data_IF_135502990029
#
_entry.id   IF_135502990029
#
_cell.length_a   1.000
_cell.length_b   1.000
_cell.length_c   1.000
_cell.angle_alpha   90.00
_cell.angle_beta   90.00
_cell.angle_gamma   90.00
#
_symmetry.space_group_name_H-M   'P 1'
#
loop_
_entity.id
_entity.type
_entity.pdbx_description
1 polymer ?
#
# COMPACT_ATOMS: atom_id res chain seq x y z
N UNK A 1 -4.57 10.48 22.90
CA UNK A 1 -4.23 9.26 21.97
C UNK A 1 -5.41 9.45 21.10
N UNK A 2 -6.42 9.83 20.92
CA UNK A 2 -7.77 9.50 20.04
C UNK A 2 -6.98 10.11 18.73
N UNK A 3 -7.03 11.29 18.95
CA UNK A 3 -6.91 12.34 17.75
C UNK A 3 -5.48 11.90 16.78
N UNK A 4 -4.29 11.75 17.37
CA UNK A 4 -3.13 11.30 16.43
C UNK A 4 -3.30 9.57 15.87
N UNK A 5 -4.31 8.55 15.82
CA UNK A 5 -4.80 7.39 15.26
C UNK A 5 -5.95 8.08 14.68
N UNK A 6 -6.70 8.61 15.02
CA UNK A 6 -7.46 9.65 13.73
C UNK A 6 -6.99 10.21 12.32
N UNK A 7 -6.04 10.99 12.86
CA UNK A 7 -4.82 11.55 11.70
C UNK A 7 -3.71 10.20 10.90
N UNK A 8 -3.63 9.47 12.13
CA UNK A 8 -2.61 7.89 11.24
C UNK A 8 -4.20 7.35 10.37
N UNK A 9 -4.72 7.20 10.49
CA UNK A 9 -6.26 6.73 9.94
C UNK A 9 -6.35 7.69 8.57
N UNK A 10 -6.47 8.28 8.87
CA UNK A 10 -6.70 9.48 7.71
C UNK A 10 -5.89 9.71 6.77
N UNK A 11 -4.43 9.90 7.21
CA UNK A 11 -2.99 9.68 6.42
C UNK A 11 -2.54 8.72 5.60
N UNK A 12 -3.45 7.19 6.73
CA UNK A 12 -3.06 5.66 5.76
C UNK A 12 -4.08 5.96 4.37
N UNK A 13 -4.97 6.29 4.71
CA UNK A 13 -6.42 6.31 3.54
C UNK A 13 -5.78 7.08 2.22
N UNK A 14 -5.53 8.36 2.68
CA UNK A 14 -4.94 9.34 1.77
C UNK A 14 -3.83 9.42 1.63
N UNK A 15 -2.98 8.44 1.65
CA UNK A 15 -1.75 7.47 0.96
C UNK A 15 -1.63 8.00 -0.92
N UNK A 16 -0.90 8.39 -1.41
CA UNK A 16 -0.65 8.22 -3.16
C UNK A 16 -1.18 7.09 -3.43
N UNK A 17 -0.49 5.94 -3.02
CA UNK A 17 -0.95 4.57 -3.50
C UNK A 17 -2.30 4.36 -3.40
N UNK A 18 -3.03 4.60 -2.59
CA UNK A 18 -4.47 4.68 -2.48
C UNK A 18 -5.24 5.68 -3.69
N UNK A 19 -5.16 6.49 -3.58
CA UNK A 19 -5.44 7.58 -4.47
C UNK A 19 -5.39 7.32 -5.56
N UNK A 20 -3.81 6.86 -5.92
CA UNK A 20 -3.20 6.63 -7.45
C UNK A 20 -4.20 4.82 -7.94
N UNK A 21 -3.81 4.27 -7.11
CA UNK A 21 -4.66 3.08 -7.37
C UNK A 21 -5.94 3.17 -7.74
N UNK A 22 -7.23 4.18 -6.98
CA UNK A 22 -8.17 4.42 -7.28
C UNK A 22 -8.34 5.04 -8.70
N UNK A 23 -7.57 6.00 -8.72
CA UNK A 23 -7.48 7.22 -10.00
C UNK A 23 -7.40 5.94 -11.41
N UNK A 24 -6.40 5.26 -11.26
CA UNK A 24 -6.20 3.86 -12.30
C UNK A 24 -6.83 2.97 -12.45
N UNK A 25 -7.88 2.52 -11.56
CA UNK A 25 -8.34 1.35 -11.59
C UNK A 25 -8.00 0.06 -11.33
N UNK A 26 -6.70 -0.11 -10.30
CA UNK A 26 -5.86 -0.74 -9.47
C UNK A 26 -6.99 -1.65 -8.44
N UNK A 27 -7.58 -2.44 -8.62
CA UNK A 27 -8.01 -2.70 -7.71
C UNK A 27 -7.16 -3.77 -6.45
N UNK A 28 -6.61 -4.23 -7.20
CA UNK A 28 -5.18 -5.14 -6.57
C UNK A 28 -5.12 -4.43 -5.62
N UNK A 29 -4.86 -3.66 -5.85
CA UNK A 29 -3.33 -2.43 -4.96
C UNK A 29 -4.47 -2.11 -3.83
N UNK A 30 -5.74 -1.85 -4.32
CA UNK A 30 -6.88 -1.00 -3.36
C UNK A 30 -7.70 -1.55 -2.14
N UNK A 31 -7.66 -2.94 -2.59
CA UNK A 31 -7.99 -4.53 -1.60
C UNK A 31 -6.99 -4.58 -1.03
N UNK A 32 -5.54 -4.63 -1.29
CA UNK A 32 -4.28 -4.69 -0.28
C UNK A 32 -4.34 -3.76 0.69
N UNK A 33 -4.58 -2.51 0.19
CA UNK A 33 -4.38 -1.17 1.40
C UNK A 33 -5.69 -1.50 2.13
N UNK A 34 -6.64 -1.73 1.95
CA UNK A 34 -7.89 -2.24 3.15
C UNK A 34 -7.75 -3.09 3.98
N UNK A 35 -6.68 -4.13 3.52
CA UNK A 35 -6.63 -5.42 4.39
C UNK A 35 -5.17 -5.58 5.17
N UNK A 36 -4.26 -4.01 4.25
CA UNK A 36 -2.73 -4.30 5.01
C UNK A 36 -3.04 -3.76 7.15
N UNK A 37 -3.62 -3.23 7.24
CA UNK A 37 -3.82 -2.90 8.68
C UNK A 37 -4.24 -4.07 9.65
N UNK A 38 -5.27 -5.10 8.56
CA UNK A 38 -5.42 -6.29 9.46
C UNK A 38 -4.25 -7.20 9.30
N UNK A 39 -3.87 -7.37 8.41
CA UNK A 39 -2.85 -8.36 8.28
C UNK A 39 -1.27 -7.89 8.78
N UNK A 40 -1.27 -7.08 8.71
CA UNK A 40 0.11 -6.12 10.01
C UNK A 40 -0.45 -6.47 11.28
N UNK A 41 -1.97 -6.17 12.17
CA UNK A 41 -2.46 -6.51 13.44
C UNK A 41 -2.38 -8.37 13.12
N UNK A 42 -2.26 -9.91 12.41
CA UNK A 42 -2.06 -10.34 12.77
C UNK A 42 -0.75 -11.11 12.41
N UNK A 43 -0.09 -10.18 11.58
CA UNK A 43 1.22 -10.52 11.44
C UNK A 43 2.73 -9.87 13.03
N UNK A 44 1.35 -8.71 13.52
CA UNK A 44 2.27 -8.56 14.72
C UNK A 44 1.93 -9.72 15.84
N UNK A 45 0.40 -10.04 16.10
CA UNK A 45 0.45 -11.17 16.77
C UNK A 45 1.34 -12.35 16.77
N UNK A 46 1.78 -12.90 15.56
CA UNK A 46 2.25 -13.94 14.88
C UNK A 46 3.23 -13.66 15.50
N UNK A 47 4.00 -12.52 15.41
CA UNK A 47 5.62 -12.64 15.57
C UNK A 47 6.23 -12.92 17.47
N UNK A 48 4.64 -12.37 17.90
CA UNK A 48 5.14 -12.83 19.27
C UNK A 48 5.39 -13.52 20.42
N UNK A 49 5.89 -13.61 21.34
CA UNK A 49 6.73 -15.05 21.66
C UNK A 49 5.64 -15.56 22.27
N UNK A 50 4.45 -15.08 22.80
CA UNK A 50 2.96 -15.55 23.13
C UNK A 50 2.12 -16.37 21.49
N UNK A 51 2.63 -15.87 20.08
CA UNK A 51 1.80 -16.13 18.95
C UNK A 51 1.68 -17.80 18.83
N UNK A 52 0.15 -17.84 17.97
CA UNK A 52 -0.05 -19.25 18.22
C UNK A 52 -0.32 -19.58 16.75
N UNK A 53 -0.20 -21.62 16.22
CA UNK A 53 -0.65 -21.55 15.16
C UNK A 53 -1.82 -20.41 14.33
N UNK A 54 -2.60 -20.86 15.14
CA UNK A 54 -4.01 -20.09 14.77
C UNK A 54 -3.79 -18.69 14.42
N UNK A 55 -3.22 -17.85 15.32
CA UNK A 55 -2.00 -16.80 14.32
C UNK A 55 -1.74 -16.83 13.33
N UNK A 56 -0.69 -17.62 12.74
CA UNK A 56 -0.08 -18.56 11.54
C UNK A 56 -1.46 -18.20 10.37
N UNK A 57 -2.55 -19.14 11.03
CA UNK A 57 -3.66 -19.59 9.68
C UNK A 57 -4.26 -18.50 9.53
N UNK A 58 -4.31 -17.25 10.50
CA UNK A 58 -5.08 -15.78 10.35
C UNK A 58 -4.28 -15.17 9.21
N UNK A 59 -3.15 -15.13 9.70
CA UNK A 59 -2.07 -14.28 8.88
C UNK A 59 -2.06 -14.73 7.77
N UNK A 60 -2.28 -16.50 7.13
CA UNK A 60 -2.12 -16.53 6.04
C UNK A 60 -3.56 -16.73 5.02
N UNK A 61 -4.50 -16.93 5.81
CA UNK A 61 -5.63 -16.64 5.26
C UNK A 61 -5.68 -15.09 4.00
N UNK A 62 -5.98 -14.26 5.34
CA UNK A 62 -5.90 -12.59 5.30
C UNK A 62 -4.77 -12.01 4.18
N UNK A 63 -3.22 -12.93 3.86
CA UNK A 63 -2.12 -12.73 2.51
C UNK A 63 -3.18 -13.91 1.83
N UNK A 64 -3.73 -14.46 1.69
CA UNK A 64 -4.32 -15.55 0.59
C UNK A 64 -5.08 -14.67 0.06
N UNK A 65 -6.04 -13.79 0.59
CA UNK A 65 -7.00 -12.52 -0.15
C UNK A 65 -6.15 -11.33 -0.39
N UNK A 66 -5.09 -11.10 -0.09
CA UNK A 66 -4.24 -9.99 -0.61
C UNK A 66 -3.63 -10.69 -2.05
N UNK A 67 -2.57 -11.86 -1.69
CA UNK A 67 -2.17 -12.42 -2.64
C UNK A 67 -3.35 -12.99 -4.46
N UNK A 68 -4.28 -13.26 -4.05
CA UNK A 68 -5.42 -13.18 -4.75
C UNK A 68 -5.36 -12.07 -5.81
N UNK A 69 -5.32 -11.01 -5.33
CA UNK A 69 -5.88 -9.63 -6.15
C UNK A 69 -4.16 -8.76 -6.15
N UNK A 70 -3.67 -8.89 -5.57
CA UNK A 70 -2.06 -8.27 -5.80
C UNK A 70 -0.94 -9.73 -5.56
N UNK A 71 -0.62 -10.35 -6.53
CA UNK A 71 0.59 -11.79 -5.84
C UNK A 71 2.00 -10.78 -5.34
N UNK A 72 2.25 -9.46 -5.84
CA UNK A 72 2.99 -9.02 -4.70
C UNK A 72 3.26 -8.83 -3.51
N UNK A 73 2.32 -8.85 -2.96
CA UNK A 73 1.80 -8.85 -1.64
C UNK A 73 2.69 -10.41 -0.63
N UNK A 74 2.25 -11.50 -1.45
CA UNK A 74 3.32 -12.64 -0.73
C UNK A 74 4.65 -12.32 -1.36
N UNK A 75 4.92 -11.85 -1.65
CA UNK A 75 6.68 -11.97 -1.87
C UNK A 75 7.08 -10.68 -1.09
N UNK A 76 6.26 -9.50 -0.46
CA UNK A 76 6.71 -8.46 0.40
C UNK A 76 6.27 -9.59 1.78
N UNK A 77 6.03 -10.45 1.96
CA UNK A 77 5.22 -10.69 3.43
C UNK A 77 6.38 -12.21 3.56
N UNK A 78 7.28 -12.41 2.38
CA UNK A 78 8.12 -13.30 2.39
C UNK A 78 9.00 -12.94 3.26
N UNK A 79 9.37 -11.77 2.26
CA UNK A 79 10.80 -10.71 3.01
C UNK A 79 10.75 -10.49 4.11
N UNK A 80 9.36 -9.80 4.94
CA UNK A 80 9.54 -8.78 6.24
C UNK A 80 9.47 -10.26 6.81
N UNK A 81 8.80 -11.62 6.51
CA UNK A 81 8.64 -12.89 7.44
C UNK A 81 10.22 -13.60 7.58
N UNK A 82 11.06 -13.73 6.72
CA UNK A 82 12.50 -13.79 6.94
C UNK A 82 12.79 -13.01 7.60
N UNK A 83 12.77 -11.83 7.77
CA UNK A 83 13.69 -10.40 8.54
C UNK A 83 12.98 -10.68 9.87
N UNK A 84 11.78 -11.16 10.07
CA UNK A 84 10.97 -11.29 11.75
C UNK A 84 11.69 -12.57 12.01
N UNK A 85 11.25 -13.69 11.20
CA UNK A 85 12.18 -14.94 11.59
C UNK A 85 13.68 -14.74 12.38
N UNK A 86 14.68 -14.36 11.34
CA UNK A 86 15.89 -13.79 12.60
C UNK A 86 15.73 -13.13 13.47
N UNK A 87 15.44 -11.96 13.51
CA UNK A 87 15.99 -10.34 14.24
C UNK A 87 14.72 -10.71 15.48
N UNK A 88 12.69 -11.03 15.47
CA UNK A 88 12.34 -10.88 16.63
C UNK A 88 11.59 -12.32 16.80
N UNK A 89 11.32 -13.05 16.03
CA UNK A 89 10.41 -14.60 15.89
C UNK A 89 11.74 -15.78 16.26
N UNK A 90 12.45 -15.65 16.73
CA UNK A 90 13.42 -16.76 16.72
C UNK A 90 12.80 -17.84 17.74
N UNK A 91 12.67 -19.25 16.85
CA UNK A 91 11.90 -19.91 17.35
C UNK A 91 9.90 -20.19 16.87
N UNK A 92 9.63 -19.46 15.85
CA UNK A 92 8.44 -18.58 15.75
C UNK A 92 8.29 -19.48 14.16
N UNK A 93 9.25 -19.90 13.68
CA UNK A 93 9.61 -20.85 12.14
C UNK A 93 8.11 -21.29 11.78
N UNK A 94 7.48 -22.46 12.63
CA UNK A 94 6.61 -23.42 12.10
C UNK A 94 5.35 -22.59 11.86
N UNK A 95 5.13 -21.38 12.40
CA UNK A 95 3.62 -20.44 12.81
C UNK A 95 3.63 -19.51 11.64
N UNK A 96 5.44 -19.05 11.28
CA UNK A 96 5.21 -18.40 9.77
C UNK A 96 5.47 -18.94 8.50
N UNK A 97 5.50 -20.52 8.73
CA UNK A 97 5.60 -21.30 7.47
C UNK A 97 4.21 -21.89 6.93
N UNK A 98 3.38 -21.63 8.11
CA UNK A 98 2.14 -21.57 8.07
C UNK A 98 1.47 -20.66 7.39
N UNK A 99 2.05 -19.24 7.79
CA UNK A 99 1.51 -17.63 7.21
C UNK A 99 1.73 -17.55 5.39
N UNK A 100 3.03 -18.81 5.23
CA UNK A 100 3.48 -18.09 3.83
C UNK A 100 3.52 -19.42 2.87
N UNK A 101 3.13 -20.66 3.78
CA UNK A 101 2.44 -21.69 2.71
C UNK A 101 1.14 -21.83 2.45
N UNK A 102 0.21 -20.94 3.44
CA UNK A 102 -1.27 -21.10 3.29
C UNK A 102 -1.81 -20.24 1.79
N UNK A 103 -1.46 -19.30 1.25
CA UNK A 103 -1.63 -18.87 -0.27
C UNK A 103 -1.06 -19.24 -1.45
N UNK A 104 0.03 -19.79 -1.18
CA UNK A 104 0.35 -20.90 -2.56
C UNK A 104 -0.72 -22.25 -2.45
N UNK A 105 -1.29 -22.66 -1.00
CA UNK A 105 -1.80 -23.62 -1.08
C UNK A 105 -3.19 -23.74 -1.82
N UNK A 106 -3.59 -22.78 -0.90
CA UNK A 106 -4.99 -22.46 -1.30
C UNK A 106 -5.59 -22.33 -2.91
N UNK A 107 -4.74 -21.48 -3.26
CA UNK A 107 -4.44 -20.68 -4.74
C UNK A 107 -4.24 -21.57 -5.91
N UNK A 108 -3.98 -23.07 -5.19
CA UNK A 108 -4.00 -24.03 -6.41
C UNK A 108 -5.13 -23.97 -7.18
N UNK A 109 -5.27 -24.42 -9.05
CA UNK A 109 -4.00 -24.58 -9.48
C UNK A 109 -3.05 -23.28 -9.78
N UNK A 110 -3.46 -22.16 -9.40
CA UNK A 110 -2.86 -20.75 -10.02
C UNK A 110 -1.63 -20.49 -9.59
N UNK A 111 -0.99 -21.13 -8.55
CA UNK A 111 0.23 -21.01 -8.01
C UNK A 111 1.34 -21.67 -9.04
N UNK A 112 0.53 -23.03 -9.49
CA UNK A 112 1.67 -24.09 -10.35
C UNK A 112 1.56 -23.00 -11.71
N UNK A 113 0.91 -22.00 -11.87
CA UNK A 113 0.43 -21.28 -13.62
C UNK A 113 1.78 -20.24 -12.82
N UNK A 114 1.76 -19.25 -12.07
CA UNK A 114 3.04 -18.63 -11.50
C UNK A 114 4.43 -18.82 -11.07
N UNK A 115 4.09 -20.51 -10.81
CA UNK A 115 5.78 -20.98 -10.83
C UNK A 115 6.16 -21.05 -12.27
N UNK A 116 5.68 -21.31 -12.99
CA UNK A 116 5.97 -21.49 -14.35
C UNK A 116 5.92 -20.18 -15.32
N UNK A 117 5.50 -19.30 -14.73
CA UNK A 117 4.97 -17.84 -15.39
C UNK A 117 5.88 -17.08 -14.00
N UNK A 118 6.56 -16.40 -13.79
CA UNK A 118 6.83 -15.58 -12.19
C UNK A 118 7.00 -14.63 -12.37
N UNK A 119 7.01 -13.85 -13.85
CA UNK A 119 6.23 -12.71 -14.55
C UNK A 119 5.09 -12.25 -14.04
N UNK A 120 3.98 -13.29 -13.30
CA UNK A 120 3.20 -13.01 -12.93
C UNK A 120 2.22 -12.23 -11.58
N UNK A 121 3.43 -12.71 -10.80
CA UNK A 121 4.09 -11.85 -9.58
C UNK A 121 3.39 -10.31 -9.51
N UNK A 122 4.05 -9.88 -10.58
CA UNK A 122 3.73 -8.15 -10.82
C UNK A 122 2.99 -7.67 -11.20
N UNK A 123 1.97 -8.53 -11.55
CA UNK A 123 0.53 -8.32 -11.99
C UNK A 123 -0.22 -8.60 -11.36
N UNK A 124 -1.24 -7.23 -11.23
CA UNK A 124 -2.32 -7.21 -9.89
C UNK A 124 -3.74 -7.50 -10.01
N UNK A 125 -5.03 -7.47 -9.85
CA UNK A 125 -6.26 -7.18 -10.52
C UNK A 125 -6.68 -5.97 -11.00
N UNK A 126 -7.03 -5.68 -12.10
CA UNK A 126 -7.63 -3.95 -12.18
C UNK A 126 -6.92 -3.78 -13.43
N UNK A 127 -6.97 -2.53 -14.06
CA UNK A 127 -6.87 -1.97 -15.74
C UNK A 127 -5.62 -2.15 -16.08
N UNK A 128 -4.76 -2.78 -17.03
CA UNK A 128 -2.93 -2.67 -17.02
C UNK A 128 -3.22 -2.21 -18.56
N UNK A 129 -3.05 -0.23 -18.51
CA UNK A 129 -3.28 0.66 -19.43
C UNK A 129 -1.92 0.84 -19.88
N UNK A 130 -1.70 1.17 -21.17
CA UNK A 130 -0.17 2.17 -21.88
C UNK A 130 -0.63 3.57 -21.14
N UNK A 131 0.74 3.39 -20.71
CA UNK A 131 1.29 4.93 -20.22
C UNK A 131 0.43 5.17 -18.32
N UNK A 132 -0.26 4.44 -17.75
CA UNK A 132 -0.29 3.94 -16.64
C UNK A 132 0.86 4.03 -15.63
N UNK A 133 1.68 3.90 -16.33
CA UNK A 133 2.98 3.31 -15.79
C UNK A 133 4.49 4.49 -15.79
N UNK A 134 5.25 5.06 -14.62
CA UNK A 134 6.15 6.08 -15.24
C UNK A 134 6.24 6.35 -13.87
N UNK A 135 7.15 6.13 -13.58
CA UNK A 135 7.74 6.66 -12.12
C UNK A 135 9.03 7.69 -12.00
N UNK A 136 9.40 8.85 -11.97
CA UNK A 136 10.60 9.94 -11.80
C UNK A 136 11.38 9.15 -10.67
N UNK A 137 12.57 9.88 -10.92
CA UNK A 137 13.72 9.18 -10.15
C UNK A 137 13.40 9.83 -8.71
N UNK A 138 12.26 10.40 -7.92
CA UNK A 138 12.64 10.86 -6.96
C UNK A 138 11.00 10.70 -6.25
N UNK A 139 10.20 9.71 -7.08
CA UNK A 139 8.74 9.72 -6.62
C UNK A 139 8.54 8.42 -5.69
N UNK A 140 9.38 7.23 -5.98
CA UNK A 140 9.37 6.29 -4.97
C UNK A 140 10.16 6.73 -3.24
N UNK A 141 10.69 7.92 -3.17
CA UNK A 141 11.21 8.94 -1.93
C UNK A 141 10.08 9.17 -1.27
N UNK A 142 9.27 9.54 -1.84
CA UNK A 142 7.63 10.45 -1.66
C UNK A 142 6.92 9.85 -1.75
N UNK A 143 6.94 8.54 -1.71
CA UNK A 143 5.97 7.67 -1.23
C UNK A 143 4.85 7.61 -2.70
N UNK A 144 5.41 7.92 -4.09
CA UNK A 144 4.12 7.99 -5.34
C UNK A 144 4.92 7.17 -6.30
N UNK A 145 3.84 5.68 -6.25
CA UNK A 145 3.85 4.75 -7.26
C UNK A 145 4.23 5.16 -8.64
N UNK A 146 4.12 6.12 -9.19
CA UNK A 146 4.19 6.95 -10.33
C UNK A 146 2.82 6.74 -11.44
N UNK A 147 2.50 7.10 -12.70
CA UNK A 147 1.57 7.48 -13.72
C UNK A 147 0.09 8.92 -12.94
N UNK A 148 -0.59 8.73 -14.15
CA UNK A 148 -1.88 9.70 -13.79
C UNK A 148 -2.46 9.85 -12.36
N UNK A 149 -2.78 11.19 -12.04
CA UNK A 149 -3.33 11.23 -10.94
C UNK A 149 -2.82 11.19 -9.75
N UNK A 150 -1.65 10.90 -9.73
CA UNK A 150 -0.47 11.90 -8.48
C UNK A 150 -0.35 13.12 -7.86
N UNK A 151 -0.79 12.96 -6.54
CA UNK A 151 -0.11 14.04 -5.65
C UNK A 151 1.20 15.18 -6.17
N UNK A 152 1.03 16.23 -6.44
CA UNK A 152 2.79 16.84 -6.18
C UNK A 152 3.17 16.43 -4.79
N UNK A 153 4.92 16.57 -5.51
CA UNK A 153 6.03 15.39 -4.99
C UNK A 153 6.05 16.18 -3.73
N UNK A 154 6.05 17.72 -3.09
CA UNK A 154 6.25 18.21 -1.91
C UNK A 154 4.44 17.36 -0.61
N UNK A 155 3.83 16.96 -0.82
CA UNK A 155 2.67 17.20 -0.56
C UNK A 155 2.92 15.80 0.61
N UNK A 156 3.76 14.59 0.88
CA UNK A 156 4.47 13.72 1.73
C UNK A 156 5.71 13.89 2.21
N UNK A 157 6.26 15.00 1.87
CA UNK A 157 7.59 15.25 2.50
C UNK A 157 6.90 15.30 4.04
N UNK A 158 6.06 15.86 4.45
CA UNK A 158 5.80 16.04 6.24
C UNK A 158 5.62 14.56 6.73
N UNK A 159 5.17 13.62 6.28
CA UNK A 159 5.17 12.03 6.36
C UNK A 159 6.36 11.62 6.66
N UNK A 160 7.19 11.83 5.36
CA UNK A 160 8.42 11.47 5.59
C UNK A 160 9.44 12.23 6.69
N UNK A 161 9.40 13.44 7.05
CA UNK A 161 9.87 13.93 8.19
C UNK A 161 9.30 13.50 9.32
N UNK A 162 7.78 13.58 9.45
CA UNK A 162 7.38 12.66 10.76
C UNK A 162 7.88 11.29 11.16
N UNK A 163 8.05 10.24 10.01
CA UNK A 163 8.79 9.14 9.99
C UNK A 163 10.06 9.25 10.38
N UNK A 164 11.18 9.76 10.19
CA UNK A 164 12.42 10.27 10.44
C UNK A 164 12.46 10.85 11.79
N UNK A 165 11.74 11.63 12.03
CA UNK A 165 11.11 11.79 13.22
C UNK A 165 11.38 10.54 14.42
N UNK A 166 10.52 9.42 14.33
CA UNK A 166 10.86 8.59 14.97
C UNK A 166 11.99 8.05 15.79
N UNK A 167 12.84 7.84 14.13
CA UNK A 167 14.56 7.43 14.70
C UNK A 167 15.21 8.03 15.82
N UNK A 168 14.54 8.96 16.20
CA UNK A 168 15.51 9.97 17.11
C UNK A 168 14.39 9.26 18.29
N UNK A 169 13.73 8.15 18.34
CA UNK A 169 12.98 7.26 19.77
C UNK A 169 14.13 6.60 20.50
N UNK A 170 14.77 6.87 21.46
CA UNK A 170 15.64 5.74 22.02
C UNK A 170 14.03 4.94 23.13
N UNK A 171 13.08 5.23 23.28
CA UNK A 171 11.98 4.56 23.72
C UNK A 171 11.40 3.71 22.95
N UNK A 172 10.50 2.58 23.23
CA UNK A 172 10.03 1.77 21.94
C UNK A 172 11.04 1.81 20.36
N UNK A 173 12.26 1.72 20.57
CA UNK A 173 13.14 1.49 19.27
C UNK A 173 12.81 0.37 18.45
N UNK A 174 12.27 -0.97 19.18
CA UNK A 174 12.02 -2.01 18.46
C UNK A 174 10.96 -1.64 17.79
N UNK A 175 10.21 -1.11 17.84
CA UNK A 175 8.74 -0.52 17.04
C UNK A 175 8.92 0.35 15.51
N UNK A 176 10.10 1.14 16.07
CA UNK A 176 10.39 1.76 15.26
C UNK A 176 10.89 1.61 13.97
N UNK A 177 12.14 0.69 14.51
CA UNK A 177 12.71 -0.36 13.68
C UNK A 177 12.18 -1.30 13.09
N UNK A 178 11.24 -1.91 13.23
CA UNK A 178 10.11 -2.62 12.44
C UNK A 178 9.37 -1.90 11.83
N UNK A 179 9.16 -0.66 11.84
CA UNK A 179 8.19 -0.10 10.69
C UNK A 179 8.98 0.37 9.55
N UNK A 180 10.74 0.72 10.26
CA UNK A 180 11.61 1.61 9.26
C UNK A 180 12.22 0.17 8.30
N UNK A 181 11.96 -1.01 8.94
CA UNK A 181 12.31 -2.68 7.82
C UNK A 181 11.08 -2.50 7.20
N UNK A 182 9.48 -2.34 7.39
CA UNK A 182 8.63 -1.89 6.59
C UNK A 182 8.70 -1.18 5.23
N UNK A 183 9.21 0.28 5.92
CA UNK A 183 9.39 1.25 5.07
C UNK A 183 10.58 1.18 4.29
N UNK A 184 11.31 0.31 4.54
CA UNK A 184 12.73 0.11 3.82
C UNK A 184 12.42 -1.05 2.51
N UNK A 185 11.49 -2.02 3.43
CA UNK A 185 11.39 -3.13 2.01
C UNK A 185 10.21 -2.69 0.71
N UNK A 186 9.27 -2.00 1.09
CA UNK A 186 8.02 -1.59 0.53
C UNK A 186 9.17 -0.50 -0.51
N UNK A 187 10.31 0.58 0.09
CA UNK A 187 11.09 1.35 -1.04
C UNK A 187 11.76 0.78 -1.80
N UNK A 188 12.43 -0.37 -1.54
CA UNK A 188 13.38 -1.43 -2.18
C UNK A 188 12.34 -1.90 -3.62
N UNK A 189 11.41 -2.48 -3.03
CA UNK A 189 10.55 -3.06 -4.22
C UNK A 189 9.80 -1.90 -4.91
N UNK A 190 9.34 -0.69 -4.47
CA UNK A 190 9.03 0.16 -5.41
C UNK A 190 10.24 0.50 -6.26
N UNK A 191 11.21 0.97 -6.07
CA UNK A 191 12.64 1.23 -7.05
C UNK A 191 12.79 0.06 -7.80
N UNK A 192 12.64 -1.46 -7.82
CA UNK A 192 12.91 -2.74 -8.12
C UNK A 192 11.26 -2.81 -9.84
N UNK A 193 10.07 -2.56 -9.13
CA UNK A 193 8.98 -2.48 -10.01
C UNK A 193 9.69 -1.27 -10.79
N UNK A 194 10.16 -0.01 -10.50
CA UNK A 194 10.47 1.01 -12.02
C UNK A 194 11.95 0.44 -12.16
N UNK A 195 12.64 -0.16 -12.29
CA UNK A 195 13.30 -0.58 -13.14
C UNK A 195 13.36 -2.25 -14.34
N UNK A 196 12.27 -2.85 -13.31
CA UNK A 196 12.06 -3.49 -14.49
C UNK A 196 10.60 -3.03 -15.66
N UNK A 197 11.42 -3.96 -16.77
CA UNK A 197 10.40 -3.48 -18.04
C UNK A 197 9.88 -5.55 -18.41
N UNK A 198 8.60 -5.68 -18.08
CA UNK A 198 8.34 -6.91 -18.53
C UNK A 198 7.32 -6.89 -19.57
N UNK A 199 7.51 -7.60 -20.03
CA UNK A 199 6.65 -8.10 -21.89
C UNK A 199 5.73 -8.98 -21.21
N UNK A 200 4.62 -8.95 -21.74
CA UNK A 200 3.59 -10.11 -21.87
C UNK A 200 3.26 -9.77 -23.20
N UNK A 201 2.99 -11.05 -23.63
CA UNK A 201 2.11 -11.71 -25.16
C UNK A 201 1.31 -10.53 -25.67
N UNK A 202 0.52 -9.87 -24.91
CA UNK A 202 -0.36 -9.30 -24.79
C UNK A 202 -0.07 -7.42 -24.88
N UNK A 203 1.33 -7.38 -25.04
CA UNK A 203 1.83 -5.98 -24.59
C UNK A 203 2.66 -5.51 -26.31
N UNK A 204 2.30 -4.56 -26.47
CA UNK A 204 3.36 -4.48 -27.86
C UNK A 204 4.96 -3.94 -27.38
N UNK A 205 4.73 -2.98 -26.29
CA UNK A 205 5.82 -2.38 -25.41
C UNK A 205 6.51 -3.21 -24.25
N UNK A 206 7.21 -3.07 -23.41
CA UNK A 206 7.84 -3.77 -22.39
C UNK A 206 7.21 -2.75 -21.33
N UNK A 207 6.67 -2.92 -20.16
CA UNK A 207 5.85 -1.93 -19.28
C UNK A 207 6.70 -2.19 -17.78
N UNK A 208 6.56 -0.99 -17.02
CA UNK A 208 7.11 -1.31 -15.75
C UNK A 208 5.92 -2.02 -14.80
N UNK A 209 6.11 -2.65 -14.18
CA UNK A 209 4.99 -2.65 -12.75
C UNK A 209 4.68 -2.33 -11.89
N UNK A 210 3.43 -1.99 -11.75
CA UNK A 210 3.01 -1.10 -11.07
C UNK A 210 3.25 -1.45 -9.32
N UNK A 211 3.97 -0.50 -8.78
CA UNK A 211 4.45 -0.40 -7.44
C UNK A 211 3.33 -0.11 -6.17
N UNK A 212 2.11 0.09 -6.85
CA UNK A 212 1.84 0.69 -5.39
C UNK A 212 1.29 -0.03 -4.13
N UNK A 213 1.47 -1.27 -3.97
CA UNK A 213 1.31 -2.37 -2.83
C UNK A 213 2.83 -1.62 -2.22
N UNK A 214 3.88 -2.22 -3.07
CA UNK A 214 4.79 -1.79 -2.13
C UNK A 214 5.01 -0.08 -1.46
N UNK A 215 4.74 0.47 -2.60
CA UNK A 215 4.49 2.01 -1.80
C UNK A 215 3.47 1.87 -0.67
N UNK A 216 2.55 1.74 -0.66
CA UNK A 216 1.63 1.58 0.44
C UNK A 216 2.23 1.09 1.47
N UNK A 217 2.96 -0.26 1.66
CA UNK A 217 3.81 -0.73 2.29
C UNK A 217 4.80 0.51 2.86
N UNK A 218 5.66 0.52 1.98
CA UNK A 218 6.35 1.96 2.60
C UNK A 218 5.71 3.08 3.44
N UNK A 219 4.34 3.62 2.79
CA UNK A 219 3.97 4.41 3.96
C UNK A 219 3.02 3.89 5.41
N UNK A 220 2.51 2.68 4.97
CA UNK A 220 2.16 2.02 6.64
C UNK A 220 3.60 2.00 7.93
N UNK A 221 4.66 1.91 7.10
CA UNK A 221 5.45 1.40 7.91
C UNK A 221 5.84 3.16 8.49
N UNK A 222 6.24 4.15 7.45
CA UNK A 222 6.73 5.55 7.91
C UNK A 222 5.13 5.83 9.16
N UNK A 223 4.32 5.56 8.71
CA UNK A 223 2.78 6.05 9.76
C UNK A 223 3.40 5.60 11.13
N UNK A 224 3.56 3.92 10.87
CA UNK A 224 4.21 3.40 12.57
C UNK A 224 5.11 4.26 13.40
N UNK A 225 6.12 4.50 12.39
CA UNK A 225 7.18 5.18 13.06
C UNK A 225 6.63 6.83 13.49
N UNK A 226 6.22 7.34 12.69
CA UNK A 226 5.56 8.98 13.18
C UNK A 226 4.49 8.98 14.07
N UNK A 227 3.84 7.64 14.35
CA UNK A 227 3.19 7.16 15.42
C UNK A 227 3.95 6.96 16.97
N UNK A 228 4.66 6.56 16.95
CA UNK A 228 5.79 6.51 17.59
C UNK A 228 6.52 7.57 18.39
N UNK A 229 6.79 8.34 17.02
CA UNK A 229 7.68 9.55 17.55
C UNK A 229 6.44 10.73 18.29
N UNK A 230 5.40 10.78 17.63
CA UNK A 230 3.94 11.37 18.15
C UNK A 230 3.57 11.46 19.83
N UNK A 231 4.15 9.94 20.06
CA UNK A 231 3.44 9.52 21.71
C UNK A 231 3.93 10.06 22.75
N UNK A 232 3.62 11.11 23.21
CA UNK A 232 4.01 11.91 24.90
C UNK A 232 5.29 13.00 24.17
N UNK A 233 4.96 13.19 22.99
CA UNK A 233 6.01 14.45 22.35
C UNK A 233 5.36 15.80 22.94
N UNK A 234 4.26 16.12 23.18
CA UNK A 234 3.87 17.28 23.79
C UNK A 234 4.81 17.72 24.86
N UNK A 235 4.71 16.48 25.52
CA UNK A 235 5.34 16.35 27.34
C UNK A 235 6.58 16.58 27.11
N UNK A 236 7.71 16.63 26.46
CA UNK A 236 8.48 16.28 26.51
C UNK A 236 9.48 17.48 25.62
N UNK A 237 8.65 18.26 24.75
CA UNK A 237 8.78 19.22 24.05
C UNK A 237 8.84 20.51 24.86
N UNK A 238 7.59 20.22 25.70
CA UNK A 238 7.26 21.36 27.11
C UNK A 238 7.95 21.21 28.27
N UNK A 239 9.30 20.39 28.48
CA UNK A 239 10.56 19.97 29.34
C UNK A 239 11.49 20.88 29.11
N UNK A 240 11.60 21.14 27.34
CA UNK A 240 12.94 22.01 27.08
C UNK A 240 12.85 23.33 27.37
N UNK A 241 13.93 24.10 27.05
CA UNK A 241 13.62 25.67 26.73
C UNK A 241 13.28 25.92 25.58
N UNK A 242 13.15 27.15 25.23
CA UNK A 242 12.25 27.32 23.97
C UNK A 242 13.72 27.51 22.99
N UNK A 243 13.78 27.47 22.02
CA UNK A 243 14.89 26.93 21.03
C UNK A 243 14.55 26.19 19.80
N UNK A 244 15.31 25.90 18.79
CA UNK A 244 15.55 25.44 17.29
C UNK A 244 14.26 24.05 17.24
N UNK A 245 14.97 23.38 18.30
CA UNK A 245 14.05 22.39 18.17
C UNK A 245 12.27 22.16 18.38
N UNK A 246 11.96 23.16 19.08
CA UNK A 246 10.64 23.03 19.38
C UNK A 246 10.34 23.75 17.71
N UNK A 247 10.71 24.68 17.52
CA UNK A 247 10.20 25.26 15.86
C UNK A 247 10.27 24.25 15.05
N UNK A 248 11.11 23.04 14.99
CA UNK A 248 11.36 22.27 13.96
C UNK A 248 10.29 20.91 14.49
N UNK A 249 9.51 21.03 15.82
CA UNK A 249 9.20 19.94 16.14
C UNK A 249 7.49 20.52 15.47
N UNK A 250 7.25 21.89 15.41
CA UNK A 250 5.89 22.32 15.32
C UNK A 250 5.88 22.35 13.85
N UNK A 251 6.49 23.04 12.95
CA UNK A 251 7.06 22.85 11.47
C UNK A 251 6.81 21.18 10.83
N UNK A 252 7.40 20.32 11.66
CA UNK A 252 7.23 18.59 11.35
C UNK A 252 5.76 18.06 11.63
N UNK A 253 4.89 19.00 12.57
CA UNK A 253 3.93 18.47 12.80
C UNK A 253 2.79 19.41 11.97
N UNK A 254 3.16 20.27 11.66
CA UNK A 254 2.53 21.31 10.92
C UNK A 254 2.22 20.28 8.71
N UNK A 255 3.67 19.94 8.93
CA UNK A 255 4.04 19.50 7.77
C UNK A 255 3.38 18.24 7.81
N UNK A 256 2.85 17.34 8.70
CA UNK A 256 2.78 15.53 8.41
C UNK A 256 1.49 16.06 8.81
N UNK A 257 0.40 17.10 9.57
CA UNK A 257 -0.98 17.11 9.44
C UNK A 257 -1.49 17.55 8.61
N UNK A 258 -0.91 18.69 7.40
CA UNK A 258 -1.31 19.02 5.73
C UNK A 258 -1.07 17.79 5.00
N UNK A 259 -0.18 17.09 4.75
CA UNK A 259 0.12 15.87 4.04
C UNK A 259 -1.20 15.38 3.93
N UNK A 260 -1.79 14.72 4.96
CA UNK A 260 -3.42 14.06 4.39
C UNK A 260 -4.24 14.82 3.64
N UNK A 261 -4.35 16.21 4.32
CA UNK A 261 -5.75 17.62 3.99
C UNK A 261 -5.06 17.79 2.28
N UNK A 262 -3.60 17.66 2.41
CA UNK A 262 -3.42 18.04 0.60
C UNK A 262 -3.58 17.37 -0.35
N UNK A 263 -3.18 15.73 -0.04
CA UNK A 263 -3.33 14.59 -0.70
C UNK A 263 -5.15 14.69 -1.03
N UNK A 264 -6.00 14.76 0.32
CA UNK A 264 -7.61 14.84 0.20
C UNK A 264 -7.76 15.34 -1.22
N UNK A 265 -7.49 17.41 -0.68
CA UNK A 265 -7.87 18.33 -1.77
C UNK A 265 -7.60 17.63 -2.77
N UNK A 266 -6.37 17.76 -3.07
CA UNK A 266 -5.78 17.33 -4.65
C UNK A 266 -6.71 16.23 -5.34
N UNK A 267 -6.44 14.89 -4.59
CA UNK A 267 -7.59 13.96 -5.21
C UNK A 267 -8.98 14.19 -5.61
N UNK A 268 -9.84 15.18 -4.84
CA UNK A 268 -10.92 15.78 -4.53
C UNK A 268 -11.35 16.74 -6.39
N UNK A 269 -10.16 17.89 -6.53
CA UNK A 269 -10.09 18.15 -7.74
C UNK A 269 -9.70 17.97 -8.81
N UNK A 270 -8.79 16.82 -8.54
CA UNK A 270 -8.31 16.06 -10.11
C UNK A 270 -8.16 14.95 -10.64
N UNK A 271 -8.07 14.48 -9.13
CA UNK A 271 -8.03 12.36 -8.93
C UNK A 271 -8.86 12.16 -9.07
N UNK A 272 -10.26 12.99 -9.49
CA UNK A 272 -12.02 11.55 -9.83
C UNK A 272 -11.86 11.37 -11.62
N UNK A 273 -11.15 12.64 -12.59
CA UNK A 273 -12.17 12.22 -13.92
C UNK A 273 -10.97 12.06 -15.35
N UNK A 274 -9.72 11.66 -14.34
CA UNK A 274 -8.35 11.22 -15.27
C UNK A 274 -7.73 10.63 -15.15
N UNK A 275 -7.38 8.86 -15.20
CA UNK A 275 -7.65 8.41 -16.54
C UNK A 275 -9.38 7.56 -16.52
N UNK A 276 -10.27 7.23 -15.25
CA UNK A 276 -10.90 6.81 -15.35
C UNK A 276 -12.16 8.00 -15.52
N UNK A 277 -13.19 7.89 -15.85
CA UNK A 277 -14.39 8.77 -16.42
C UNK A 277 -15.83 8.33 -15.76
N UNK A 278 -16.98 8.58 -14.83
CA UNK A 278 -17.70 8.44 -14.64
C UNK A 278 -18.96 8.43 -15.91
N UNK A 279 -18.73 7.18 -16.18
CA UNK A 279 -19.57 7.08 -17.41
C UNK A 279 -20.72 6.99 -16.94
N UNK A 280 -21.94 7.25 -17.50
CA UNK A 280 -23.87 7.00 -17.82
C UNK A 280 -23.40 4.89 -17.36
N UNK A 281 -24.35 4.63 -16.75
CA UNK A 281 -24.08 2.92 -16.81
C UNK A 281 -25.14 2.34 -18.19
N UNK A 282 -25.32 3.34 -19.07
CA UNK A 282 -25.42 2.32 -20.32
C UNK A 282 -24.19 1.76 -20.96
N UNK A 283 -23.98 0.88 -20.29
CA UNK A 283 -23.54 -0.89 -20.84
C UNK A 283 -23.53 -1.02 -22.84
N UNK A 284 -24.79 -0.18 -22.87
CA UNK A 284 -25.31 -0.66 -24.21
C UNK A 284 -25.14 -0.19 -24.83
N UNK A 285 -24.51 0.07 -26.68
CA UNK A 285 -24.53 1.24 -27.03
C UNK A 285 -25.77 1.86 -27.47
N UNK A 286 -26.07 3.27 -27.90
CA UNK A 286 -26.96 3.98 -27.80
C UNK A 286 -28.30 3.13 -28.74
N UNK A 287 -27.58 3.25 -29.32
CA UNK A 287 -28.93 2.32 -30.40
C UNK A 287 -29.79 0.74 -29.83
N UNK A 288 -29.16 0.24 -28.84
CA UNK A 288 -29.52 -0.97 -28.29
C UNK A 288 -30.48 -0.59 -26.74
N UNK A 289 -29.42 0.53 -26.23
CA UNK A 289 -30.24 0.74 -25.17
C UNK A 289 -31.75 1.54 -25.35
N UNK A 290 -32.04 2.01 -26.76
CA UNK A 290 -33.31 2.57 -27.43
C UNK A 290 -34.05 1.24 -27.64
N UNK A 291 -33.68 0.37 -27.88
CA UNK A 291 -34.21 -0.79 -28.62
C UNK A 291 -35.08 -1.71 -27.34
N UNK A 292 -34.28 -1.62 -26.22
CA UNK A 292 -34.94 -1.69 -24.98
C UNK A 292 -35.98 -1.47 -23.96
N UNK A 293 -36.13 0.08 -24.82
CA UNK A 293 -37.22 0.90 -24.01
C UNK A 293 -38.69 0.52 -25.24
N UNK A 294 -38.36 0.26 -26.60
CA UNK A 294 -39.47 -0.42 -26.91
C UNK A 294 -40.65 -1.09 -26.38
N UNK A 295 -42.18 -1.51 -26.28
CA UNK A 295 -42.52 -2.28 -26.38
C UNK A 295 -42.28 -3.93 -25.96
N UNK A 296 -41.63 -4.46 -26.98
CA UNK A 296 -41.06 -5.94 -27.31
C UNK A 296 -40.06 -6.07 -26.47
N UNK A 297 -39.05 -5.05 -25.64
CA UNK A 297 -38.17 -5.59 -24.37
C UNK A 297 -37.07 -6.25 -25.18
N UNK A 298 -36.30 -6.94 -25.85
CA UNK A 298 -35.57 -7.44 -26.21
C UNK A 298 -34.06 -7.86 -25.62
N UNK A 299 -34.13 -8.80 -24.67
CA UNK A 299 -33.32 -9.31 -23.34
C UNK A 299 -32.22 -9.44 -24.94
N UNK A 300 -31.06 -8.34 -24.65
CA UNK A 300 -29.53 -8.42 -25.28
C UNK A 300 -28.42 -9.46 -24.13
N UNK A 301 -28.45 -10.07 -25.07
CA UNK A 301 -27.09 -10.70 -23.90
C UNK A 301 -25.67 -10.27 -25.14
N UNK A 302 -24.94 -9.84 -23.92
CA UNK A 302 -23.28 -9.43 -24.50
C UNK A 302 -22.39 -10.82 -24.59
N UNK A 303 -22.22 -11.43 -25.47
CA UNK A 303 -20.79 -12.31 -25.24
C UNK A 303 -19.69 -11.77 -25.19
#
# INVERSE_FOLDING_TARGET
>A
DGRVRAWAAAAYALLPAATGAIAQGRLGTAVVIVLLPLIGHAAYRLIQPTGTSRDGWWTGLLLTVATAFAPLSWVLALVLAGIAGVTVARGGWPRLAIALATPPVLLLPWSLTVARHPTMLFFEAGLPGPGLTGMGPLDPLFLRPGGPGMVPLGFTLGLLLAGLAGLMRHIRRRAVLAGWTVTLVGYFVTIACGQLALRTPYMAHGQAPWPGVASALMGAGLLVSALVAAHGARERVAQRSFGLVQVGFVAVSVLAFLAPVASAAWWVVRGADDPLTRRDPAVLPAYVAVEGQTADRPRTLVL
#
